data_IF_576683249748
#
_entry.id   IF_576683249748
#
_cell.length_a   1.000
_cell.length_b   1.000
_cell.length_c   1.000
_cell.angle_alpha   90.00
_cell.angle_beta   90.00
_cell.angle_gamma   90.00
#
_symmetry.space_group_name_H-M   'P 1'
#
loop_
_entity.id
_entity.type
_entity.pdbx_description
1 polymer ?
#
# COMPACT_ATOMS: atom_id res chain seq x y z
N UNK A 1 11.09 -8.44 15.58
CA UNK A 1 12.60 -8.87 16.01
C UNK A 1 13.03 -7.57 15.54
N UNK A 2 12.73 -6.64 16.59
CA UNK A 2 13.20 -4.94 15.95
C UNK A 2 14.96 -4.18 16.25
N UNK A 3 15.37 -4.24 15.32
CA UNK A 3 16.68 -3.46 15.18
C UNK A 3 16.53 -2.21 14.72
N UNK A 4 15.61 -1.04 16.11
CA UNK A 4 16.35 0.16 15.36
C UNK A 4 17.52 0.62 16.16
N UNK A 5 18.27 0.74 14.85
CA UNK A 5 19.45 1.48 14.46
C UNK A 5 19.89 2.63 16.01
N UNK A 6 20.72 2.98 16.26
CA UNK A 6 20.83 3.78 17.02
C UNK A 6 20.77 5.30 16.03
N UNK A 7 21.15 5.04 14.84
CA UNK A 7 21.38 6.16 14.02
C UNK A 7 20.34 6.85 13.82
N UNK A 8 19.09 7.17 14.22
CA UNK A 8 17.94 7.61 14.15
C UNK A 8 18.06 8.86 14.94
N UNK A 9 18.66 9.02 16.39
CA UNK A 9 19.10 10.53 16.74
C UNK A 9 20.33 11.04 16.42
N UNK A 10 21.05 10.11 15.90
CA UNK A 10 22.56 11.16 15.00
C UNK A 10 22.01 11.99 14.25
N UNK A 11 21.23 10.92 13.05
CA UNK A 11 20.62 11.89 11.35
C UNK A 11 19.90 13.29 12.19
N UNK A 12 19.19 13.17 12.83
CA UNK A 12 18.14 14.50 13.51
C UNK A 12 19.19 15.57 14.35
N UNK A 13 20.69 14.99 14.54
CA UNK A 13 21.15 15.97 15.34
C UNK A 13 22.26 16.32 14.05
N UNK A 14 22.70 15.58 12.82
CA UNK A 14 23.14 16.42 11.65
C UNK A 14 22.17 16.64 11.15
N UNK A 15 20.94 16.72 10.96
CA UNK A 15 19.88 17.75 10.15
C UNK A 15 20.10 19.23 10.92
N UNK A 16 20.30 18.99 12.09
CA UNK A 16 20.42 20.35 12.85
C UNK A 16 21.33 21.32 12.68
N UNK A 17 22.76 20.34 12.30
CA UNK A 17 23.48 21.06 12.39
C UNK A 17 23.88 21.69 11.44
N UNK A 18 23.38 20.96 10.21
CA UNK A 18 22.80 22.06 8.82
C UNK A 18 22.14 22.51 8.66
N UNK A 19 20.97 23.08 9.59
CA UNK A 19 20.35 24.13 9.79
C UNK A 19 19.09 24.00 8.98
N UNK A 20 18.67 22.58 8.99
CA UNK A 20 17.27 21.98 8.73
C UNK A 20 16.50 21.44 10.05
N UNK A 21 14.90 21.32 9.94
CA UNK A 21 14.55 21.23 10.82
C UNK A 21 14.20 19.52 10.99
N UNK A 22 14.44 18.75 11.47
CA UNK A 22 14.06 17.44 11.86
C UNK A 22 12.53 16.90 12.60
N UNK A 23 12.07 18.14 12.85
CA UNK A 23 10.83 17.72 13.59
C UNK A 23 9.49 16.69 12.95
N UNK A 24 9.56 16.75 11.24
CA UNK A 24 8.63 16.11 10.69
C UNK A 24 9.44 14.56 11.03
N UNK A 25 10.28 14.07 11.43
CA UNK A 25 11.14 13.19 11.53
C UNK A 25 10.86 12.20 12.97
N UNK A 26 10.05 13.54 13.53
CA UNK A 26 10.26 12.65 15.13
C UNK A 26 9.00 11.85 15.29
N UNK A 27 7.64 12.49 14.74
CA UNK A 27 6.62 11.42 14.54
C UNK A 27 6.41 9.91 13.49
N UNK A 28 7.26 10.07 12.29
CA UNK A 28 7.68 9.31 11.86
C UNK A 28 8.73 7.88 12.48
N UNK A 29 9.48 8.42 13.47
CA UNK A 29 10.56 7.50 14.25
C UNK A 29 9.87 6.67 15.41
N UNK A 30 8.43 7.72 15.72
CA UNK A 30 7.92 6.88 16.62
C UNK A 30 7.35 6.43 16.40
N UNK A 31 6.25 6.16 15.13
CA UNK A 31 5.46 5.05 14.60
C UNK A 31 6.75 3.98 13.96
N UNK A 32 7.70 4.17 13.44
CA UNK A 32 8.62 2.89 13.51
C UNK A 32 8.72 2.06 14.87
N UNK A 33 9.61 2.99 16.08
CA UNK A 33 9.07 2.99 17.17
C UNK A 33 7.99 2.30 17.73
N UNK A 34 7.07 2.29 17.45
CA UNK A 34 5.43 1.57 17.79
C UNK A 34 5.57 0.31 17.58
N UNK A 35 6.22 0.18 15.96
CA UNK A 35 5.69 -0.71 15.06
C UNK A 35 6.40 -2.08 15.78
N UNK A 36 5.70 -3.36 14.95
CA UNK A 36 6.37 -4.51 14.52
C UNK A 36 6.84 -4.70 13.47
N UNK A 37 7.93 -5.08 12.82
CA UNK A 37 8.49 -4.87 11.35
C UNK A 37 8.94 -5.70 11.53
N UNK A 38 8.76 -6.73 10.11
CA UNK A 38 9.63 -8.15 9.68
C UNK A 38 9.81 -7.59 8.45
N UNK A 39 11.18 -8.51 8.27
CA UNK A 39 11.66 -8.22 6.92
C UNK A 39 11.80 -9.36 6.03
N UNK A 40 11.08 -10.09 4.79
CA UNK A 40 10.62 -11.38 4.36
C UNK A 40 12.05 -11.17 2.86
N UNK A 41 13.03 -12.19 2.48
CA UNK A 41 13.75 -12.09 1.53
C UNK A 41 12.78 -12.83 0.27
N UNK A 42 12.07 -12.29 -0.72
CA UNK A 42 11.77 -12.66 -1.97
C UNK A 42 12.83 -13.08 -3.14
N UNK A 43 13.79 -14.41 -3.03
CA UNK A 43 14.82 -14.64 -3.83
C UNK A 43 14.50 -14.58 -5.41
N UNK A 44 13.30 -15.00 -5.81
CA UNK A 44 13.12 -14.15 -6.91
C UNK A 44 11.89 -13.80 -7.18
N UNK A 45 11.79 -12.93 -8.56
CA UNK A 45 10.52 -11.83 -8.41
C UNK A 45 9.33 -12.65 -8.81
N UNK A 46 8.46 -13.46 -8.68
CA UNK A 46 7.47 -14.43 -9.06
C UNK A 46 6.61 -13.53 -8.71
N UNK A 47 6.54 -12.28 -8.59
CA UNK A 47 5.25 -11.26 -8.13
C UNK A 47 4.28 -11.03 -6.86
N UNK A 48 3.35 -10.63 -7.07
CA UNK A 48 2.51 -9.67 -5.77
C UNK A 48 2.35 -11.26 -4.98
N UNK A 49 1.20 -12.10 -5.62
CA UNK A 49 0.91 -13.28 -5.03
C UNK A 49 1.73 -13.84 -4.32
N UNK A 50 3.30 -14.44 -4.72
CA UNK A 50 4.13 -14.95 -3.91
C UNK A 50 4.77 -13.74 -2.66
N UNK A 51 4.65 -13.32 -3.11
CA UNK A 51 5.35 -12.29 -1.80
C UNK A 51 4.16 -11.81 -0.76
N UNK A 52 2.64 -12.09 -1.33
CA UNK A 52 1.39 -12.23 -0.24
C UNK A 52 2.01 -13.53 0.46
N UNK A 53 1.98 -14.61 -0.05
CA UNK A 53 2.02 -16.53 0.22
C UNK A 53 3.34 -15.75 0.91
N UNK A 54 4.48 -15.38 1.17
CA UNK A 54 5.50 -15.27 1.87
C UNK A 54 5.33 -14.76 3.15
N UNK A 55 4.32 -13.44 3.17
CA UNK A 55 3.54 -13.09 4.42
C UNK A 55 3.14 -13.57 5.49
N UNK A 56 2.23 -14.19 4.74
CA UNK A 56 1.28 -15.29 5.13
C UNK A 56 1.69 -15.91 6.89
N UNK A 57 2.48 -16.22 7.47
CA UNK A 57 3.24 -16.63 8.48
C UNK A 57 3.08 -15.72 9.93
N UNK A 58 3.24 -14.39 9.15
CA UNK A 58 3.07 -13.01 10.00
C UNK A 58 1.55 -12.11 10.25
N UNK A 59 1.23 -12.43 8.90
CA UNK A 59 -0.63 -11.59 8.76
C UNK A 59 -1.80 -12.69 9.86
N UNK A 60 -2.60 -11.56 10.50
CA UNK A 60 -3.81 -12.47 10.84
C UNK A 60 -5.08 -11.56 10.39
N UNK A 61 -6.10 -12.26 10.11
CA UNK A 61 -7.44 -11.67 10.21
C UNK A 61 -7.33 -10.15 8.74
N UNK A 62 -7.63 -9.36 8.38
CA UNK A 62 -7.60 -8.33 6.94
C UNK A 62 -6.58 -7.76 7.14
N UNK A 63 -5.88 -7.38 5.57
CA UNK A 63 -4.50 -6.77 5.51
C UNK A 63 -4.51 -5.89 4.38
N UNK A 64 -3.32 -5.13 4.69
CA UNK A 64 -3.05 -4.59 3.54
C UNK A 64 -2.55 -4.20 2.90
N UNK A 65 -2.19 -4.88 1.39
CA UNK A 65 -0.65 -4.93 0.47
C UNK A 65 -0.69 -3.57 0.04
N UNK A 66 0.27 -3.19 -0.09
CA UNK A 66 1.19 -1.86 -0.87
C UNK A 66 2.09 -2.34 -1.02
N UNK A 67 2.34 -1.71 -2.77
CA UNK A 67 3.71 -1.97 -3.62
C UNK A 67 4.52 -0.41 -2.84
N UNK A 68 5.66 -0.86 -2.82
CA UNK A 68 6.97 -0.30 -2.37
C UNK A 68 7.27 1.05 -3.04
N UNK A 69 7.17 0.81 -4.53
CA UNK A 69 7.15 1.87 -5.45
C UNK A 69 5.69 3.09 -5.42
N UNK A 70 4.00 2.29 -4.90
CA UNK A 70 3.55 3.69 -5.12
C UNK A 70 3.65 4.08 -3.89
N UNK A 71 3.44 5.69 -4.21
CA UNK A 71 2.84 6.71 -3.52
C UNK A 71 1.29 7.20 -3.93
N UNK A 72 0.65 7.17 -3.22
CA UNK A 72 -0.29 8.15 -2.92
C UNK A 72 -0.81 9.07 -1.86
N UNK A 73 -0.73 10.33 -2.61
CA UNK A 73 -1.04 11.84 -1.52
C UNK A 73 -2.44 12.00 -1.88
N UNK A 74 -3.06 11.91 -0.61
CA UNK A 74 -4.52 12.16 -0.12
C UNK A 74 -4.12 12.83 1.31
N UNK A 75 -5.10 13.29 1.29
CA UNK A 75 -5.43 14.60 3.06
C UNK A 75 -5.81 13.90 3.98
N UNK A 76 -5.20 13.52 4.96
CA UNK A 76 -5.37 12.36 6.11
C UNK A 76 -5.25 10.90 5.56
N UNK A 77 -4.84 10.71 5.08
CA UNK A 77 -4.88 8.84 4.39
C UNK A 77 -5.94 8.61 4.10
N UNK A 78 -6.95 9.52 3.45
CA UNK A 78 -8.29 8.85 3.14
C UNK A 78 -8.45 8.06 2.03
N UNK A 79 -7.38 7.78 1.59
CA UNK A 79 -7.57 6.29 0.66
C UNK A 79 -7.69 5.10 1.52
N UNK A 80 -6.92 5.05 2.45
CA UNK A 80 -6.81 4.15 3.37
C UNK A 80 -8.17 3.96 3.85
N UNK A 81 -8.58 4.74 4.51
CA UNK A 81 -10.17 5.20 5.25
C UNK A 81 -11.42 4.77 4.77
N UNK A 82 -11.50 4.90 2.64
CA UNK A 82 -12.54 4.60 1.94
C UNK A 82 -12.21 3.29 1.50
N UNK A 83 -11.16 2.97 1.51
CA UNK A 83 -11.01 1.25 1.04
C UNK A 83 -11.46 0.39 2.10
N UNK A 84 -10.83 0.56 3.44
CA UNK A 84 -11.16 -0.11 4.96
C UNK A 84 -12.73 -0.06 4.63
N UNK A 85 -13.28 1.17 5.11
CA UNK A 85 -14.89 1.20 4.97
C UNK A 85 -15.60 0.55 4.02
N UNK A 86 -15.27 0.52 2.73
CA UNK A 86 -15.86 -0.25 1.74
C UNK A 86 -15.27 -2.10 1.77
N UNK A 87 -14.96 -2.14 2.26
CA UNK A 87 -14.05 -3.68 2.60
C UNK A 87 -14.91 -4.06 3.38
N UNK A 88 -15.21 -3.60 4.47
CA UNK A 88 -16.26 -3.79 5.32
C UNK A 88 -17.71 -3.64 5.35
N UNK A 89 -17.95 -2.69 4.72
CA UNK A 89 -19.59 -2.38 4.24
C UNK A 89 -19.68 -3.66 3.55
N UNK A 90 -19.11 -3.82 2.17
CA UNK A 90 -19.69 -4.96 1.37
C UNK A 90 -19.07 -6.71 1.62
N UNK A 91 -18.57 -6.97 2.62
CA UNK A 91 -18.04 -7.82 3.47
C UNK A 91 -17.31 -8.64 2.09
N UNK A 92 -16.33 -7.80 1.43
CA UNK A 92 -15.58 -7.97 0.28
C UNK A 92 -14.84 -8.98 0.51
N UNK A 93 -14.07 -10.26 -0.12
CA UNK A 93 -13.41 -10.96 0.21
C UNK A 93 -11.88 -10.23 -0.32
N UNK A 94 -11.73 -9.13 -1.39
CA UNK A 94 -10.88 -8.31 -1.59
C UNK A 94 -11.58 -6.93 -1.87
N UNK A 95 -10.84 -6.41 -1.45
CA UNK A 95 -11.25 -5.16 -2.03
C UNK A 95 -9.71 -3.81 -3.18
N UNK A 96 -9.86 -3.16 -4.04
CA UNK A 96 -8.71 -2.70 -4.42
C UNK A 96 -9.05 -1.50 -5.24
N UNK A 97 -7.90 -0.63 -4.60
CA UNK A 97 -8.62 0.63 -5.58
C UNK A 97 -7.87 0.59 -7.08
N UNK A 98 -8.66 1.41 -7.30
CA UNK A 98 -8.83 1.92 -8.86
C UNK A 98 -8.51 2.86 -9.33
N UNK A 99 -7.55 3.32 -10.27
CA UNK A 99 -7.89 4.59 -10.69
C UNK A 99 -7.76 5.00 -12.53
N UNK A 100 -8.78 5.61 -12.64
CA UNK A 100 -8.92 5.94 -14.37
C UNK A 100 -7.50 6.70 -14.82
N UNK A 101 -7.19 5.71 -16.23
CA UNK A 101 -6.30 6.70 -16.85
C UNK A 101 -6.42 6.81 -17.75
N UNK A 102 -5.94 7.51 -19.15
CA UNK A 102 -5.89 7.39 -20.39
C UNK A 102 -5.16 6.04 -21.35
N UNK A 103 -4.49 5.40 -20.55
CA UNK A 103 -3.69 4.65 -21.62
C UNK A 103 -2.87 2.94 -20.21
N UNK A 104 -4.36 2.24 -19.59
CA UNK A 104 -4.20 1.13 -18.68
C UNK A 104 -3.80 0.27 -19.18
N UNK A 105 -2.63 0.14 -20.35
CA UNK A 105 -2.07 -0.78 -21.11
C UNK A 105 -1.03 -1.80 -20.05
N UNK A 106 -0.07 -1.45 -19.40
CA UNK A 106 0.75 -1.29 -18.18
C UNK A 106 0.13 -1.89 -16.74
N UNK A 107 -0.93 -2.03 -16.68
CA UNK A 107 -1.60 -2.46 -15.36
C UNK A 107 -2.12 -3.27 -15.49
N UNK A 108 -2.95 -4.21 -14.41
CA UNK A 108 -4.02 -4.78 -14.02
C UNK A 108 -5.60 -3.71 -14.53
N UNK A 109 -6.30 -4.44 -15.59
CA UNK A 109 -8.05 -3.64 -16.21
C UNK A 109 -8.61 -4.77 -15.44
N UNK A 110 -9.52 -4.10 -14.63
CA UNK A 110 -11.17 -4.47 -14.34
C UNK A 110 -12.08 -4.22 -14.89
N UNK A 111 -12.98 -5.34 -14.72
CA UNK A 111 -14.45 -4.54 -15.63
C UNK A 111 -15.48 -5.33 -14.23
N UNK A 112 -16.56 -4.63 -13.96
CA UNK A 112 -17.46 -4.49 -12.57
C UNK A 112 -18.89 -4.13 -13.49
N UNK A 113 -19.41 -4.25 -12.14
CA UNK A 113 -21.22 -3.86 -12.36
C UNK A 113 -20.96 -2.46 -11.24
N UNK A 114 -21.44 -1.18 -11.23
CA UNK A 114 -21.30 -0.33 -10.39
C UNK A 114 -22.24 -0.58 -8.92
N UNK A 115 -21.96 -0.78 -8.12
CA UNK A 115 -22.79 -0.73 -6.36
C UNK A 115 -22.96 0.59 -6.44
N UNK A 116 -22.43 1.61 -6.04
CA UNK A 116 -22.62 2.96 -5.78
C UNK A 116 -21.54 4.22 -6.48
N UNK A 117 -21.88 5.35 -6.44
CA UNK A 117 -20.93 6.30 -6.75
C UNK A 117 -19.32 5.90 -6.17
N UNK A 118 -18.57 5.53 -7.58
CA UNK A 118 -17.24 5.50 -6.80
C UNK A 118 -16.56 4.14 -6.88
N UNK A 119 -17.72 3.32 -6.77
CA UNK A 119 -17.53 1.59 -6.32
C UNK A 119 -18.34 0.55 -7.06
N UNK A 120 -17.53 -0.30 -7.48
CA UNK A 120 -17.86 -1.41 -8.59
C UNK A 120 -17.63 -2.33 -7.86
N UNK A 121 -18.62 -3.63 -7.92
CA UNK A 121 -18.49 -5.10 -7.89
C UNK A 121 -17.37 -5.53 -9.13
N UNK A 122 -16.14 -5.67 -9.11
CA UNK A 122 -15.15 -5.95 -10.19
C UNK A 122 -16.04 -7.84 -10.29
N UNK A 123 -15.82 -8.03 -11.52
CA UNK A 123 -16.68 -9.38 -11.88
C UNK A 123 -15.49 -9.84 -12.84
N UNK A 124 -14.19 -9.08 -13.17
CA UNK A 124 -13.54 -9.52 -14.07
C UNK A 124 -12.35 -8.46 -13.96
N UNK A 125 -11.01 -9.76 -14.04
CA UNK A 125 -9.52 -8.73 -14.37
C UNK A 125 -8.11 -9.32 -14.89
N UNK A 126 -7.69 -8.42 -16.25
CA UNK A 126 -6.90 -8.58 -16.71
C UNK A 126 -5.57 -7.88 -16.88
N UNK A 127 -4.22 -8.52 -16.49
CA UNK A 127 -2.98 -8.36 -16.31
C UNK A 127 -2.63 -7.78 -17.95
N UNK A 128 -2.11 -6.35 -18.03
CA UNK A 128 -1.55 -5.80 -19.24
C UNK A 128 -2.38 -6.39 -20.50
N UNK A 129 -3.80 -5.96 -20.58
CA UNK A 129 -3.98 -6.35 -21.74
C UNK A 129 -3.82 -5.50 -22.98
N UNK A 130 -3.28 -6.13 -24.20
CA UNK A 130 -3.30 -5.46 -25.46
C UNK A 130 -4.63 -4.39 -25.99
N UNK A 131 -5.93 -4.95 -25.52
CA UNK A 131 -6.79 -4.18 -26.17
C UNK A 131 -7.77 -4.11 -24.66
N UNK A 132 -7.50 -2.81 -23.53
CA UNK A 132 -8.26 -2.52 -22.71
C UNK A 132 -9.56 -2.39 -22.88
N UNK A 133 -10.58 -2.74 -21.73
CA UNK A 133 -12.21 -2.54 -21.79
C UNK A 133 -12.57 -1.32 -21.20
N UNK A 134 -12.08 -1.25 -20.23
CA UNK A 134 -12.10 0.08 -19.30
C UNK A 134 -10.69 0.57 -19.28
N UNK A 135 -10.84 1.89 -18.73
CA UNK A 135 -9.73 3.05 -18.37
C UNK A 135 -9.33 3.15 -16.92
#
# INVERSE_FOLDING_TARGET
MKIISLQTLAFSAYLKERGKNPECLSGFYSKIKSSNIVFLNQPESLGFGDAVLLGEPFVRGTFIVQAGDTYILSEDDAYLKKLAAMHHKYQAAATILLQDMPDPRQYGVVEGNPLEDGVIRITSALEKPQAPKTN
#
